data_IF_990264296565
#
_entry.id   IF_990264296565
#
_cell.length_a   1.000
_cell.length_b   1.000
_cell.length_c   1.000
_cell.angle_alpha   90.00
_cell.angle_beta   90.00
_cell.angle_gamma   90.00
#
_symmetry.space_group_name_H-M   'P 1'
#
loop_
_entity.id
_entity.type
_entity.pdbx_description
1 polymer ?
#
# COMPACT_ATOMS: atom_id res chain seq x y z
N UNK A 1 -14.95 -68.49 44.06
CA UNK A 1 -16.04 -68.78 43.45
C UNK A 1 -16.12 -68.29 41.53
N UNK A 2 -15.99 -69.28 40.87
CA UNK A 2 -15.87 -68.16 39.45
C UNK A 2 -17.58 -68.62 39.03
N UNK A 3 -17.21 -67.07 38.74
CA UNK A 3 -18.70 -66.99 37.89
C UNK A 3 -18.24 -66.65 36.01
N UNK A 4 -18.55 -67.63 35.39
CA UNK A 4 -19.29 -67.64 34.07
C UNK A 4 -19.50 -66.36 33.42
N UNK A 5 -19.08 -66.20 32.91
CA UNK A 5 -19.42 -65.53 31.26
C UNK A 5 -19.82 -66.01 30.30
N UNK A 6 -21.23 -65.62 29.71
CA UNK A 6 -22.05 -66.43 28.72
C UNK A 6 -20.71 -66.08 26.87
N UNK A 7 -19.99 -66.65 26.42
CA UNK A 7 -19.71 -66.11 24.86
C UNK A 7 -21.27 -66.14 24.43
N UNK A 8 -21.66 -65.18 23.33
CA UNK A 8 -22.51 -64.12 22.94
C UNK A 8 -21.67 -63.98 21.04
N UNK A 9 -21.71 -65.10 20.16
CA UNK A 9 -21.08 -64.74 19.04
C UNK A 9 -22.50 -63.54 18.36
N UNK A 10 -21.90 -62.84 18.09
CA UNK A 10 -22.52 -61.14 17.14
C UNK A 10 -22.27 -61.39 15.63
N UNK A 11 -22.99 -61.81 15.25
CA UNK A 11 -23.19 -62.15 13.94
C UNK A 11 -23.10 -60.84 13.16
N UNK A 12 -22.25 -60.40 12.38
CA UNK A 12 -22.09 -59.13 11.69
C UNK A 12 -23.37 -59.49 10.30
N UNK A 13 -24.45 -59.20 10.75
CA UNK A 13 -25.28 -58.20 9.70
C UNK A 13 -24.43 -57.75 8.81
N UNK A 14 -24.37 -58.05 7.06
CA UNK A 14 -23.86 -57.43 6.70
C UNK A 14 -24.96 -56.41 6.16
N UNK A 15 -24.85 -55.37 6.12
CA UNK A 15 -26.41 -54.27 5.58
C UNK A 15 -25.40 -53.99 4.46
N UNK A 16 -25.86 -54.88 2.94
CA UNK A 16 -25.62 -54.51 1.93
C UNK A 16 -26.29 -52.86 1.71
N UNK A 17 -25.43 -51.90 1.81
CA UNK A 17 -25.90 -50.70 1.02
C UNK A 17 -25.87 -50.95 -0.05
N UNK A 18 -27.09 -50.32 -0.80
CA UNK A 18 -26.96 -50.36 -2.22
C UNK A 18 -26.17 -49.47 -3.11
N UNK A 19 -25.58 -49.75 -3.58
CA UNK A 19 -24.17 -48.94 -4.18
C UNK A 19 -24.98 -48.11 -5.26
N UNK A 20 -25.08 -46.80 -4.63
CA UNK A 20 -25.14 -45.26 -5.65
C UNK A 20 -24.07 -45.50 -6.69
N UNK A 21 -24.80 -45.95 -8.14
CA UNK A 21 -24.49 -46.14 -8.98
C UNK A 21 -24.53 -44.32 -9.32
N UNK A 22 -24.05 -44.03 -9.10
CA UNK A 22 -23.33 -42.15 -9.41
C UNK A 22 -22.16 -42.13 -9.35
N UNK A 23 -21.87 -42.26 -10.65
CA UNK A 23 -20.41 -41.71 -11.19
C UNK A 23 -20.61 -40.65 -11.86
N UNK A 24 -20.27 -39.51 -10.60
CA UNK A 24 -20.33 -38.27 -10.75
C UNK A 24 -19.24 -38.24 -11.89
N UNK A 25 -19.62 -37.68 -13.22
CA UNK A 25 -18.75 -37.61 -14.31
C UNK A 25 -17.69 -36.31 -14.05
N UNK A 26 -16.64 -36.20 -13.42
CA UNK A 26 -15.72 -34.66 -13.26
C UNK A 26 -16.00 -34.30 -14.83
N UNK A 27 -17.43 -32.97 -14.65
CA UNK A 27 -17.52 -32.05 -15.80
C UNK A 27 -16.35 -31.29 -16.01
N UNK A 28 -16.07 -31.83 -17.28
CA UNK A 28 -14.78 -31.19 -18.31
C UNK A 28 -15.52 -29.72 -17.88
N UNK A 29 -14.28 -29.14 -17.04
CA UNK A 29 -14.14 -27.41 -16.81
C UNK A 29 -14.10 -27.27 -17.98
N UNK A 30 -14.76 -26.30 -18.91
CA UNK A 30 -14.36 -25.56 -20.02
C UNK A 30 -13.39 -24.40 -19.49
N UNK A 31 -11.79 -24.57 -20.04
CA UNK A 31 -10.89 -23.63 -19.10
C UNK A 31 -11.60 -22.18 -20.14
N UNK A 32 -12.04 -21.43 -19.15
CA UNK A 32 -12.06 -19.81 -19.99
C UNK A 32 -10.91 -19.24 -20.61
N UNK A 33 -10.51 -19.47 -21.88
CA UNK A 33 -9.64 -18.89 -22.59
C UNK A 33 -9.27 -17.10 -21.98
N UNK A 34 -10.22 -16.91 -21.54
CA UNK A 34 -9.89 -15.56 -20.87
C UNK A 34 -8.63 -15.07 -20.16
N UNK A 35 -8.66 -16.55 -19.19
CA UNK A 35 -8.07 -16.11 -18.07
C UNK A 35 -6.13 -15.68 -18.59
N UNK A 36 -5.52 -15.73 -19.49
CA UNK A 36 -3.98 -16.04 -19.68
C UNK A 36 -3.69 -15.04 -21.09
N UNK A 37 -4.00 -14.20 -21.30
CA UNK A 37 -3.34 -13.53 -22.46
C UNK A 37 -2.00 -12.92 -22.21
N UNK A 38 -0.96 -14.23 -22.07
CA UNK A 38 0.59 -13.76 -22.57
C UNK A 38 0.47 -13.72 -23.82
N UNK A 39 0.84 -13.52 -24.38
CA UNK A 39 1.36 -13.58 -26.16
C UNK A 39 2.70 -14.25 -26.25
N UNK A 40 3.10 -14.67 -25.30
CA UNK A 40 4.30 -15.80 -26.06
C UNK A 40 3.98 -17.24 -26.38
N UNK A 41 4.19 -17.52 -27.39
CA UNK A 41 3.84 -18.89 -28.31
C UNK A 41 4.57 -20.11 -27.10
N UNK A 42 3.53 -20.56 -26.30
CA UNK A 42 4.20 -21.40 -25.13
C UNK A 42 5.22 -22.44 -25.55
N UNK A 43 6.47 -22.44 -25.66
CA UNK A 43 7.19 -23.40 -25.73
C UNK A 43 6.28 -24.90 -25.20
N UNK A 44 6.12 -26.08 -26.33
CA UNK A 44 5.49 -27.25 -25.73
C UNK A 44 5.86 -28.07 -24.46
N UNK A 45 6.94 -27.94 -23.73
CA UNK A 45 7.04 -28.40 -22.58
C UNK A 45 6.47 -27.93 -21.09
N UNK A 46 5.61 -26.10 -21.02
CA UNK A 46 5.13 -26.30 -20.15
C UNK A 46 3.77 -26.51 -19.90
N UNK A 47 2.89 -27.33 -20.75
CA UNK A 47 1.59 -27.78 -20.93
C UNK A 47 0.99 -28.83 -19.53
N UNK A 48 1.97 -29.05 -19.12
CA UNK A 48 1.88 -29.96 -17.81
C UNK A 48 2.03 -29.53 -16.18
N UNK A 49 2.45 -28.09 -16.39
CA UNK A 49 2.44 -27.33 -15.30
C UNK A 49 1.23 -26.46 -14.48
N UNK A 50 0.95 -25.68 -15.87
CA UNK A 50 -0.45 -25.17 -15.85
C UNK A 50 -1.27 -25.63 -16.40
N UNK A 51 -1.92 -26.86 -15.68
CA UNK A 51 -3.05 -27.18 -15.73
C UNK A 51 -4.21 -27.81 -14.38
N UNK A 52 -4.58 -26.13 -13.98
CA UNK A 52 -6.09 -26.19 -13.29
C UNK A 52 -6.76 -25.05 -13.34
N UNK A 53 -7.60 -25.21 -13.56
CA UNK A 53 -8.93 -23.64 -13.46
C UNK A 53 -8.77 -23.09 -12.26
N UNK A 54 -8.36 -24.34 -11.87
CA UNK A 54 -8.35 -24.09 -9.79
C UNK A 54 -7.32 -22.96 -9.64
N UNK A 55 -5.59 -23.09 -10.59
CA UNK A 55 -4.57 -22.05 -10.24
C UNK A 55 -5.24 -20.94 -10.67
N UNK A 56 -5.57 -20.82 -11.97
CA UNK A 56 -5.79 -19.50 -12.55
C UNK A 56 -6.99 -18.70 -12.05
N UNK A 57 -8.04 -19.19 -11.60
CA UNK A 57 -9.06 -19.01 -10.32
C UNK A 57 -8.48 -18.47 -8.95
N UNK A 58 -7.96 -19.19 -8.52
CA UNK A 58 -6.53 -18.88 -7.53
C UNK A 58 -6.11 -17.65 -7.41
N UNK A 59 -5.22 -17.18 -8.77
CA UNK A 59 -4.74 -16.21 -8.87
C UNK A 59 -5.25 -15.04 -9.07
N UNK A 60 -6.70 -15.23 -9.56
CA UNK A 60 -7.60 -14.04 -9.65
C UNK A 60 -8.44 -13.82 -8.77
N UNK A 61 -8.45 -14.43 -7.50
CA UNK A 61 -9.19 -14.59 -6.24
C UNK A 61 -8.08 -13.90 -5.34
N UNK A 62 -7.16 -13.97 -5.36
CA UNK A 62 -5.90 -13.64 -4.78
C UNK A 62 -5.80 -12.13 -5.24
N UNK A 63 -5.87 -11.89 -6.51
CA UNK A 63 -6.03 -10.31 -6.74
C UNK A 63 -7.02 -9.45 -6.47
N UNK A 64 -8.07 -9.86 -6.73
CA UNK A 64 -9.68 -9.42 -5.95
C UNK A 64 -9.02 -9.22 -4.45
N UNK A 65 -8.53 -10.09 -3.84
CA UNK A 65 -8.48 -9.91 -2.41
C UNK A 65 -7.53 -9.01 -2.16
N UNK A 66 -6.03 -8.60 -3.03
CA UNK A 66 -5.21 -7.94 -2.92
C UNK A 66 -6.22 -6.40 -2.47
N UNK A 67 -7.03 -6.14 -3.84
CA UNK A 67 -7.39 -5.06 -4.14
C UNK A 67 -8.22 -4.27 -3.19
N UNK A 68 -9.45 -5.60 -2.51
CA UNK A 68 -9.88 -5.34 -1.75
C UNK A 68 -9.44 -4.80 -0.33
N UNK A 69 -8.23 -6.10 -0.42
CA UNK A 69 -8.17 -5.46 1.53
C UNK A 69 -6.83 -4.29 1.40
N UNK A 70 -6.39 -3.86 0.13
CA UNK A 70 -5.58 -2.53 0.56
C UNK A 70 -6.60 -1.58 0.64
N UNK A 71 -7.65 -1.46 -0.50
CA UNK A 71 -9.41 -0.39 0.17
C UNK A 71 -9.94 -0.71 1.31
N UNK A 72 -9.95 -1.78 2.30
CA UNK A 72 -10.33 -1.75 3.46
C UNK A 72 -9.33 -0.75 4.37
N UNK A 73 -7.41 -1.37 4.69
CA UNK A 73 -6.82 -0.86 5.09
C UNK A 73 -7.12 0.79 5.09
N UNK A 74 -6.94 1.28 3.57
CA UNK A 74 -7.20 2.65 3.71
C UNK A 74 -8.67 3.59 3.83
N UNK A 75 -9.82 2.28 4.13
CA UNK A 75 -10.92 3.15 4.26
C UNK A 75 -11.12 3.41 6.11
N UNK A 76 -9.92 2.18 6.48
CA UNK A 76 -9.93 2.19 7.84
C UNK A 76 -9.15 4.00 8.61
N UNK A 77 -7.64 3.96 7.86
CA UNK A 77 -7.24 5.41 7.76
C UNK A 77 -7.70 6.40 7.23
N UNK A 78 -8.69 6.38 6.51
CA UNK A 78 -9.86 7.34 6.85
C UNK A 78 -10.72 8.21 7.87
N UNK A 79 -11.48 6.64 8.08
CA UNK A 79 -11.91 7.01 9.47
C UNK A 79 -10.87 7.42 11.13
N UNK A 80 -9.52 6.74 10.81
CA UNK A 80 -8.56 7.64 11.63
C UNK A 80 -8.54 9.11 11.63
N UNK A 81 -8.53 10.10 10.13
CA UNK A 81 -8.45 10.70 9.74
C UNK A 81 -9.58 11.85 10.02
N UNK A 82 -10.82 11.41 9.97
CA UNK A 82 -11.88 11.85 10.37
C UNK A 82 -13.07 11.57 11.34
N UNK A 83 -12.76 11.14 12.60
CA UNK A 83 -13.29 10.33 13.41
C UNK A 83 -14.50 10.99 14.29
N UNK A 84 -15.07 11.86 13.77
CA UNK A 84 -16.13 12.73 14.07
C UNK A 84 -17.09 12.32 13.20
N UNK A 85 -16.63 11.42 11.95
CA UNK A 85 -17.55 12.08 10.45
C UNK A 85 -17.80 12.97 9.81
N UNK A 86 -17.05 14.18 10.62
CA UNK A 86 -16.99 15.80 9.42
C UNK A 86 -15.54 15.73 8.87
N UNK A 87 -15.91 15.84 7.80
CA UNK A 87 -14.71 16.30 6.43
C UNK A 87 -13.70 17.39 7.92
N UNK A 88 -12.33 16.85 8.15
CA UNK A 88 -11.25 18.41 8.47
C UNK A 88 -10.70 19.08 7.04
N UNK A 89 -9.84 19.59 7.46
CA UNK A 89 -8.98 20.45 6.17
C UNK A 89 -7.98 19.16 5.50
N UNK A 90 -7.88 18.69 6.17
CA UNK A 90 -7.07 17.49 5.49
C UNK A 90 -7.51 17.05 3.94
N UNK A 91 -9.12 16.63 3.85
CA UNK A 91 -9.73 15.87 2.56
C UNK A 91 -10.08 17.39 2.35
N UNK A 92 -9.53 18.51 1.92
CA UNK A 92 -10.39 19.13 1.23
C UNK A 92 -9.54 19.26 -0.28
N UNK A 93 -9.98 18.63 -1.24
CA UNK A 93 -9.30 18.05 -2.45
C UNK A 93 -9.41 19.35 -3.38
N UNK A 94 -10.03 20.28 -3.38
CA UNK A 94 -10.14 21.56 -4.57
C UNK A 94 -10.92 22.79 -3.89
N UNK A 95 -10.44 23.66 -3.87
CA UNK A 95 -10.47 24.99 -3.91
C UNK A 95 -11.66 26.04 -4.37
N UNK A 96 -11.47 25.63 -5.38
CA UNK A 96 -12.31 26.00 -7.02
C UNK A 96 -13.02 24.56 -7.42
N UNK A 97 -14.35 25.43 -8.38
CA UNK A 97 -15.23 24.62 -8.79
C UNK A 97 -14.38 23.58 -9.86
N UNK A 98 -14.47 22.69 -9.69
CA UNK A 98 -13.72 21.63 -11.05
C UNK A 98 -12.42 21.45 -10.45
N UNK A 99 -12.03 22.01 -9.67
CA UNK A 99 -10.43 21.64 -9.10
C UNK A 99 -10.41 19.84 -8.69
N UNK A 100 -11.59 19.60 -7.93
CA UNK A 100 -11.50 18.15 -7.80
C UNK A 100 -12.10 17.12 -9.03
N UNK A 101 -12.50 17.21 -9.93
CA UNK A 101 -12.32 16.94 -11.10
C UNK A 101 -11.02 16.79 -11.71
N UNK A 102 -9.81 17.94 -11.67
CA UNK A 102 -8.37 17.71 -12.21
C UNK A 102 -7.78 17.02 -10.83
N UNK A 103 -8.02 16.67 -10.11
CA UNK A 103 -7.45 16.02 -8.93
C UNK A 103 -7.40 14.74 -9.22
N UNK A 104 -9.24 14.10 -9.66
CA UNK A 104 -9.39 12.99 -10.10
C UNK A 104 -8.60 12.50 -11.05
N UNK A 105 -8.71 13.64 -12.44
CA UNK A 105 -7.87 13.13 -13.19
C UNK A 105 -6.21 12.68 -13.12
N UNK A 106 -5.87 13.96 -12.00
CA UNK A 106 -4.36 13.70 -11.71
C UNK A 106 -4.07 12.45 -10.77
N UNK A 107 -4.83 11.80 -10.32
CA UNK A 107 -4.60 10.88 -9.25
C UNK A 107 -4.93 9.47 -10.47
N UNK A 108 -5.62 9.09 -11.44
CA UNK A 108 -6.07 8.17 -12.61
C UNK A 108 -4.49 8.49 -13.41
N UNK A 109 -3.90 9.28 -13.41
CA UNK A 109 -3.23 9.10 -13.89
C UNK A 109 -1.43 8.95 -13.28
N UNK A 110 -1.44 9.33 -12.61
CA UNK A 110 -0.53 9.04 -11.58
C UNK A 110 -0.60 7.20 -11.29
N UNK A 111 -1.42 7.28 -10.92
CA UNK A 111 -1.56 5.38 -10.93
C UNK A 111 -1.53 4.73 -11.89
N UNK A 112 -1.68 5.07 -13.33
CA UNK A 112 -1.28 4.77 -14.82
C UNK A 112 -0.43 4.93 -14.88
N UNK A 113 0.61 5.81 -14.39
CA UNK A 113 2.25 5.98 -14.57
C UNK A 113 2.90 4.89 -13.62
N UNK A 114 2.50 4.45 -12.49
CA UNK A 114 2.60 3.75 -11.62
C UNK A 114 2.94 2.44 -11.92
N UNK A 115 1.71 1.92 -12.86
CA UNK A 115 1.76 0.90 -13.82
C UNK A 115 3.11 0.52 -14.26
N UNK A 116 2.62 2.05 -15.49
CA UNK A 116 3.93 1.66 -16.26
C UNK A 116 5.57 1.23 -16.34
N UNK A 117 5.78 1.72 -15.35
CA UNK A 117 7.20 1.55 -14.06
C UNK A 117 7.87 0.54 -14.95
N UNK A 118 9.46 0.07 -15.37
CA UNK A 118 9.89 -1.01 -14.90
C UNK A 118 10.01 -1.75 -14.37
N UNK A 119 10.27 -3.13 -15.05
CA UNK A 119 9.84 -4.48 -13.42
C UNK A 119 11.15 -4.11 -12.61
N UNK A 120 12.00 -4.09 -12.78
CA UNK A 120 13.07 -3.70 -11.93
C UNK A 120 12.63 -2.85 -10.59
N UNK A 121 11.63 -1.90 -10.74
CA UNK A 121 11.07 -1.44 -9.68
C UNK A 121 10.39 -1.36 -9.24
N UNK A 122 9.42 -1.95 -10.02
CA UNK A 122 7.88 -2.64 -9.68
C UNK A 122 8.58 -3.93 -7.98
N UNK A 123 9.86 -4.93 -8.85
CA UNK A 123 10.74 -5.55 -7.50
C UNK A 123 10.85 -4.92 -6.43
N UNK A 124 11.85 -3.87 -6.79
CA UNK A 124 12.31 -3.04 -5.76
C UNK A 124 10.81 -2.54 -4.81
N UNK A 125 9.81 -2.06 -5.44
CA UNK A 125 8.69 -1.52 -4.67
C UNK A 125 8.18 -2.15 -3.63
N UNK A 126 8.10 -3.39 -4.11
CA UNK A 126 7.50 -4.68 -3.40
C UNK A 126 8.16 -5.06 -2.74
N UNK A 127 9.23 -4.87 -2.77
CA UNK A 127 10.71 -5.25 -1.26
C UNK A 127 10.36 -4.19 -0.30
N UNK A 128 10.40 -2.93 -0.68
CA UNK A 128 11.30 -1.88 0.21
C UNK A 128 9.65 -1.25 1.12
N UNK A 129 8.81 -1.51 0.61
CA UNK A 129 7.29 -1.25 0.75
C UNK A 129 6.81 -2.67 2.08
N UNK A 130 7.15 -3.57 1.35
CA UNK A 130 7.06 -4.74 2.67
C UNK A 130 8.01 -4.43 3.61
N UNK A 131 9.24 -4.04 3.31
CA UNK A 131 10.27 -3.98 4.19
C UNK A 131 9.80 -2.88 5.55
N UNK A 132 9.63 -1.75 4.75
CA UNK A 132 8.83 -0.34 5.76
C UNK A 132 7.39 -0.76 6.26
N UNK A 133 7.12 -1.20 6.01
CA UNK A 133 5.50 -1.71 6.47
C UNK A 133 5.63 -2.63 7.82
N UNK A 134 6.52 -3.43 7.86
CA UNK A 134 6.61 -4.51 8.84
C UNK A 134 7.82 -3.64 10.01
N UNK A 135 8.56 -2.60 9.78
CA UNK A 135 9.01 -1.81 10.96
C UNK A 135 7.79 -1.25 11.39
N UNK A 136 6.53 -1.15 10.79
CA UNK A 136 6.54 -0.10 11.32
C UNK A 136 4.66 -1.01 12.06
N UNK A 137 4.92 -2.15 12.19
CA UNK A 137 4.40 -3.28 12.73
C UNK A 137 4.62 -3.88 14.03
N UNK A 138 5.25 -3.09 14.58
CA UNK A 138 5.40 -3.09 15.90
C UNK A 138 5.83 -4.83 16.09
N UNK A 139 5.96 -5.58 15.29
CA UNK A 139 6.27 -6.90 15.89
C UNK A 139 5.32 -8.18 15.61
N UNK A 140 3.91 -7.22 15.25
CA UNK A 140 2.98 -8.32 15.18
C UNK A 140 2.72 -9.00 13.78
N UNK A 141 3.23 -10.72 14.32
CA UNK A 141 3.00 -11.61 13.46
C UNK A 141 2.30 -11.67 12.22
N UNK A 142 0.71 -11.66 12.82
CA UNK A 142 -0.33 -12.01 11.67
C UNK A 142 -0.04 -10.66 10.82
N UNK A 143 0.33 -9.40 10.62
CA UNK A 143 0.29 -8.23 9.76
C UNK A 143 1.37 -8.36 8.72
N UNK A 144 2.60 -8.76 9.41
CA UNK A 144 3.65 -9.60 8.53
C UNK A 144 3.61 -10.82 7.76
N UNK A 145 2.69 -11.51 8.30
CA UNK A 145 2.12 -12.50 7.12
C UNK A 145 1.51 -11.69 5.93
N UNK A 146 0.48 -10.70 6.18
CA UNK A 146 -0.75 -10.24 5.50
C UNK A 146 0.63 -9.41 4.65
N UNK A 147 1.04 -8.56 5.00
CA UNK A 147 2.39 -7.98 4.00
C UNK A 147 3.37 -8.56 2.96
N UNK A 148 3.34 -9.67 3.63
CA UNK A 148 3.97 -10.91 2.83
C UNK A 148 3.41 -11.40 2.11
N UNK A 149 2.32 -11.67 1.82
CA UNK A 149 1.54 -12.28 1.04
C UNK A 149 0.29 -11.15 -0.11
N UNK A 150 0.35 -10.10 0.34
CA UNK A 150 -0.04 -8.92 -0.24
C UNK A 150 0.28 -7.63 -0.56
N UNK A 151 1.30 -7.76 -1.83
CA UNK A 151 1.98 -6.57 -1.52
C UNK A 151 1.26 -5.02 -2.09
N UNK A 152 0.29 -5.32 -2.29
CA UNK A 152 -0.08 -3.90 -2.52
C UNK A 152 -0.75 -3.51 -1.04
N UNK A 153 -1.49 -4.36 -0.44
CA UNK A 153 -1.61 -4.00 0.85
C UNK A 153 -0.27 -3.48 2.02
N UNK A 154 0.49 -3.88 1.82
CA UNK A 154 1.92 -2.84 2.57
C UNK A 154 2.02 -1.48 1.66
N UNK A 155 2.08 -1.71 0.06
CA UNK A 155 1.86 -0.38 -0.18
C UNK A 155 1.27 0.86 0.11
N UNK A 156 -0.06 0.23 0.33
CA UNK A 156 -1.26 1.13 0.82
C UNK A 156 -1.43 1.80 1.99
N UNK A 157 -0.66 0.48 3.41
CA UNK A 157 -0.69 0.87 4.68
C UNK A 157 0.15 1.99 4.74
N UNK A 158 1.20 1.96 3.77
CA UNK A 158 2.93 2.92 4.31
C UNK A 158 2.37 4.14 4.03
N UNK A 159 1.45 4.36 2.59
CA UNK A 159 0.98 6.04 2.43
C UNK A 159 -0.49 6.27 3.44
N UNK A 160 -1.33 5.45 3.81
CA UNK A 160 -2.77 5.66 4.23
C UNK A 160 -1.96 6.25 6.11
N UNK A 161 -1.17 4.85 6.59
CA UNK A 161 -0.42 5.23 7.89
C UNK A 161 -0.33 7.11 7.79
N UNK A 162 0.81 6.90 7.11
CA UNK A 162 1.63 8.56 6.98
C UNK A 162 0.53 9.79 6.53
N UNK A 163 -0.33 9.04 5.49
CA UNK A 163 -1.20 10.40 6.03
C UNK A 163 -2.12 10.45 6.79
N UNK A 164 -2.80 9.22 7.35
CA UNK A 164 -3.77 9.74 8.60
C UNK A 164 -2.61 10.41 10.13
N UNK A 165 -1.69 10.24 9.87
CA UNK A 165 -1.09 10.45 11.24
C UNK A 165 0.00 11.80 10.88
N UNK A 166 -0.26 12.36 9.71
CA UNK A 166 0.48 13.64 9.45
C UNK A 166 1.60 13.58 9.55
N UNK A 167 2.76 12.51 9.08
CA UNK A 167 4.06 12.29 9.20
C UNK A 167 4.28 12.44 7.38
N UNK A 168 3.83 13.09 6.52
CA UNK A 168 4.31 13.03 5.36
C UNK A 168 4.74 14.42 5.26
N UNK A 169 5.56 14.79 4.21
CA UNK A 169 6.53 15.87 3.36
C UNK A 169 5.01 16.86 3.64
N UNK A 170 4.08 16.20 3.06
CA UNK A 170 3.21 17.78 2.65
C UNK A 170 2.42 17.87 3.83
N UNK A 171 2.42 17.58 5.07
CA UNK A 171 2.00 18.36 6.10
C UNK A 171 2.98 18.73 7.16
N UNK A 172 4.72 18.94 6.38
CA UNK A 172 5.53 19.42 7.21
C UNK A 172 5.31 20.84 6.98
N UNK A 173 5.16 22.21 7.99
CA UNK A 173 5.19 23.21 8.28
C UNK A 173 6.28 23.79 9.13
N UNK A 174 7.18 24.33 8.63
CA UNK A 174 8.72 24.74 9.01
C UNK A 174 7.78 26.00 9.79
N UNK A 175 8.71 25.93 11.48
CA UNK A 175 8.56 27.58 12.40
C UNK A 175 9.68 28.03 12.12
N UNK A 176 11.04 27.97 11.76
CA UNK A 176 11.99 28.69 11.80
C UNK A 176 12.44 28.91 10.28
N UNK A 177 13.42 30.19 10.29
CA UNK A 177 14.06 29.82 8.69
C UNK A 177 15.36 28.74 8.88
N UNK A 178 15.45 28.96 9.80
CA UNK A 178 16.68 27.74 9.51
C UNK A 178 16.16 26.05 9.25
N UNK A 179 14.99 25.87 9.93
CA UNK A 179 14.29 24.51 9.58
C UNK A 179 13.77 24.64 7.92
N UNK A 180 12.89 25.78 7.55
CA UNK A 180 12.49 26.09 5.91
C UNK A 180 14.03 25.57 5.22
N UNK A 181 15.24 26.34 5.77
CA UNK A 181 16.40 25.58 4.72
C UNK A 181 17.08 24.40 4.45
N UNK A 182 16.73 23.94 5.75
CA UNK A 182 17.19 22.51 5.68
C UNK A 182 16.13 21.57 5.28
N UNK A 183 15.13 21.96 5.16
CA UNK A 183 13.97 21.25 4.70
C UNK A 183 14.53 20.95 3.10
N UNK A 184 14.77 22.72 2.67
CA UNK A 184 15.30 22.03 1.26
C UNK A 184 16.26 21.89 0.61
N UNK A 185 17.43 21.72 1.55
CA UNK A 185 18.25 20.70 1.11
C UNK A 185 18.11 19.50 1.14
N UNK A 186 17.32 19.16 2.07
CA UNK A 186 16.49 17.75 2.48
C UNK A 186 15.94 17.14 1.38
N UNK A 187 14.81 18.13 0.15
CA UNK A 187 14.21 17.87 -0.91
C UNK A 187 14.88 17.45 -1.89
N UNK A 188 16.07 18.72 -1.87
CA UNK A 188 16.98 18.21 -3.23
C UNK A 188 17.94 17.28 -2.80
N UNK A 189 18.53 16.55 -2.03
CA UNK A 189 18.92 15.20 -1.94
C UNK A 189 17.81 14.22 -2.12
N UNK A 190 16.83 14.37 -1.44
CA UNK A 190 15.74 13.08 -2.20
C UNK A 190 15.62 13.12 -3.41
N UNK A 191 15.24 14.30 -4.51
CA UNK A 191 15.17 14.38 -5.47
C UNK A 191 16.18 13.74 -6.12
N UNK A 192 17.62 14.27 -5.73
CA UNK A 192 18.67 13.82 -5.84
C UNK A 192 19.07 12.22 -6.42
N UNK A 193 18.56 11.51 -4.99
CA UNK A 193 18.73 10.52 -4.88
C UNK A 193 17.60 9.67 -5.69
N UNK A 194 16.86 10.11 -5.97
CA UNK A 194 15.53 9.38 -6.37
C UNK A 194 15.54 9.22 -8.38
N UNK A 195 16.26 10.53 -8.95
CA UNK A 195 16.90 10.99 -9.85
C UNK A 195 18.52 10.56 -9.79
N UNK A 196 19.07 9.56 -10.09
CA UNK A 196 20.42 9.77 -10.08
C UNK A 196 21.24 9.78 -11.96
N UNK A 197 20.08 9.66 -12.75
CA UNK A 197 21.02 10.60 -14.01
C UNK A 197 19.98 11.65 -14.16
N UNK A 198 20.95 12.81 -15.69
CA UNK A 198 20.04 13.61 -16.30
C UNK A 198 18.39 13.25 -16.64
N UNK A 199 18.02 12.11 -16.53
CA UNK A 199 16.70 12.17 -17.42
C UNK A 199 16.05 11.98 -16.00
N UNK A 200 14.84 12.55 -16.21
CA UNK A 200 13.94 12.60 -15.05
C UNK A 200 12.82 11.42 -15.48
N UNK A 201 12.78 10.87 -14.03
CA UNK A 201 11.70 9.37 -14.37
C UNK A 201 10.04 9.59 -13.98
N UNK A 202 9.57 8.60 -14.30
CA UNK A 202 8.20 8.83 -14.65
C UNK A 202 7.34 9.13 -13.26
N UNK A 203 7.62 9.98 -12.70
CA UNK A 203 7.27 9.54 -11.26
C UNK A 203 7.10 11.47 -10.61
N UNK A 204 8.51 12.29 -11.31
CA UNK A 204 8.04 13.66 -10.90
C UNK A 204 7.39 14.27 -12.14
N UNK A 205 6.61 13.82 -12.35
CA UNK A 205 5.59 14.80 -13.96
C UNK A 205 4.36 15.62 -13.13
N UNK A 206 4.83 16.81 -13.51
CA UNK A 206 4.09 18.33 -13.08
C UNK A 206 2.48 18.30 -14.07
N UNK A 207 2.41 17.40 -14.94
CA UNK A 207 0.84 17.24 -15.91
C UNK A 207 1.49 16.69 -16.55
N UNK A 208 -0.29 16.33 -16.95
CA UNK A 208 -0.05 15.00 -18.59
C UNK A 208 -0.57 16.29 -19.32
N UNK A 209 -0.80 17.30 -19.25
CA UNK A 209 -1.28 18.27 -20.73
C UNK A 209 -1.49 19.54 -20.57
N UNK A 210 -0.80 20.27 -21.49
CA UNK A 210 -0.96 21.86 -21.13
C UNK A 210 -1.74 22.90 -20.14
N UNK A 211 -1.44 23.32 -19.25
CA UNK A 211 -1.68 23.95 -18.17
C UNK A 211 -2.25 23.61 -16.93
N UNK A 212 -1.68 21.68 -17.18
CA UNK A 212 -2.06 21.02 -15.90
C UNK A 212 -1.01 21.34 -14.66
N UNK A 213 0.17 21.93 -14.94
CA UNK A 213 1.22 22.16 -13.95
C UNK A 213 0.85 23.83 -13.36
N UNK A 214 0.25 24.31 -13.54
CA UNK A 214 -0.16 25.65 -12.68
C UNK A 214 -1.39 25.21 -12.21
N UNK A 215 -2.61 24.28 -12.52
CA UNK A 215 -3.41 23.75 -11.35
C UNK A 215 -2.92 22.92 -10.09
N UNK A 216 -1.62 22.63 -10.68
CA UNK A 216 -0.99 21.37 -9.73
C UNK A 216 -0.70 22.70 -8.49
N UNK A 217 0.34 23.28 -9.01
CA UNK A 217 1.08 24.70 -8.41
C UNK A 217 -0.06 25.12 -7.22
N UNK A 218 -1.29 25.44 -8.26
CA UNK A 218 -2.10 26.36 -7.32
C UNK A 218 -2.80 25.22 -5.93
N UNK A 219 -2.72 24.07 -6.28
CA UNK A 219 -3.44 23.10 -5.44
C UNK A 219 -2.25 22.51 -4.36
N UNK A 220 -1.27 22.51 -4.91
CA UNK A 220 0.02 22.77 -3.69
C UNK A 220 -0.21 23.83 -2.49
N UNK A 221 -0.07 24.85 -3.07
CA UNK A 221 -0.62 26.31 -2.59
C UNK A 221 -1.31 26.25 -1.77
N UNK A 222 -2.95 25.90 -1.79
CA UNK A 222 -4.04 25.83 -1.37
C UNK A 222 -3.79 24.60 -0.12
N UNK A 223 -3.35 23.52 -0.30
CA UNK A 223 -2.80 22.27 0.73
C UNK A 223 -1.61 22.79 1.98
N UNK A 224 -0.97 23.69 1.48
CA UNK A 224 0.21 24.23 2.34
C UNK A 224 -0.31 25.56 3.15
N UNK A 225 -1.44 26.16 2.51
CA UNK A 225 -2.39 27.29 3.45
C UNK A 225 -3.38 26.05 4.48
N UNK A 226 -3.75 25.09 3.88
CA UNK A 226 -5.16 24.48 4.57
C UNK A 226 -4.20 23.66 6.03
N UNK A 227 -3.13 23.36 5.79
CA UNK A 227 -2.15 23.01 6.98
C UNK A 227 -1.76 23.92 8.16
N UNK A 228 -1.63 25.52 7.97
CA UNK A 228 -1.73 25.76 8.87
C UNK A 228 -2.82 26.58 9.81
N UNK A 229 -4.19 26.21 8.79
CA UNK A 229 -5.41 26.22 9.35
C UNK A 229 -5.75 25.10 10.35
N UNK A 230 -5.08 24.20 10.40
CA UNK A 230 -5.38 23.23 11.79
C UNK A 230 -5.53 23.80 12.78
N UNK A 231 -6.06 22.69 13.53
CA UNK A 231 -6.27 23.07 15.07
C UNK A 231 -4.69 22.27 15.65
N UNK A 232 -4.05 23.64 16.96
CA UNK A 232 -3.08 23.42 17.42
C UNK A 232 -2.55 21.97 17.96
N UNK A 233 -3.86 21.23 18.27
CA UNK A 233 -3.65 20.05 19.26
C UNK A 233 -3.15 18.98 17.89
N UNK A 234 -3.71 19.30 16.60
CA UNK A 234 -3.67 18.50 15.68
C UNK A 234 -1.40 18.96 15.09
N UNK A 235 -1.73 20.24 15.24
CA UNK A 235 -0.08 20.73 14.67
C UNK A 235 0.72 19.87 15.86
N UNK A 236 0.70 19.98 17.11
CA UNK A 236 1.58 19.35 17.54
C UNK A 236 1.62 17.89 17.98
N UNK A 237 0.41 17.00 17.57
CA UNK A 237 0.12 15.74 17.14
C UNK A 237 1.27 15.26 16.38
N UNK A 238 1.32 16.10 15.42
CA UNK A 238 1.65 15.80 14.16
C UNK A 238 3.15 16.13 13.75
N UNK A 239 3.48 16.76 15.05
CA UNK A 239 4.79 16.90 15.00
C UNK A 239 5.65 15.78 15.81
N UNK A 240 5.00 15.47 16.62
CA UNK A 240 5.39 14.25 17.61
C UNK A 240 5.49 12.77 16.60
N UNK A 241 4.52 12.40 15.84
CA UNK A 241 4.47 11.33 14.85
C UNK A 241 5.69 12.08 13.49
N UNK A 242 6.28 13.18 12.99
CA UNK A 242 6.94 13.41 12.49
C UNK A 242 8.35 12.79 13.13
N UNK A 243 8.71 13.23 14.35
CA UNK A 243 9.73 13.05 15.00
C UNK A 243 10.00 11.21 14.97
N UNK A 244 8.28 10.99 15.42
CA UNK A 244 8.52 9.65 15.88
C UNK A 244 8.73 8.70 14.17
N UNK A 245 8.53 9.31 13.42
CA UNK A 245 8.58 8.79 11.89
C UNK A 245 9.95 9.18 11.10
N UNK A 246 10.59 9.70 11.61
CA UNK A 246 11.93 10.65 11.81
C UNK A 246 13.06 9.49 12.08
N UNK A 247 12.71 9.11 13.46
CA UNK A 247 13.77 8.06 14.11
C UNK A 247 14.14 7.06 12.99
N UNK A 248 12.43 6.22 12.88
CA UNK A 248 12.49 5.11 12.52
C UNK A 248 13.61 5.23 10.92
N UNK A 249 13.90 6.39 10.51
CA UNK A 249 14.46 6.75 9.00
C UNK A 249 15.93 6.94 9.63
N UNK A 250 16.01 7.27 10.85
CA UNK A 250 17.78 7.58 11.20
C UNK A 250 18.12 6.08 11.82
N UNK A 251 17.38 5.07 11.53
CA UNK A 251 18.26 4.06 12.18
C UNK A 251 19.30 4.10 13.58
N UNK A 252 19.04 4.46 14.15
CA UNK A 252 20.35 4.96 15.68
C UNK A 252 21.43 5.70 15.23
N UNK A 253 21.11 6.99 14.54
CA UNK A 253 22.37 7.84 14.08
C UNK A 253 21.73 8.59 15.21
N UNK A 254 22.71 8.68 16.17
CA UNK A 254 22.61 10.04 17.24
C UNK A 254 22.71 11.53 16.42
N UNK A 255 23.59 11.90 15.71
CA UNK A 255 23.52 13.06 14.50
C UNK A 255 22.39 13.24 14.40
N UNK A 256 21.87 12.36 12.88
CA UNK A 256 20.14 12.34 12.64
C UNK A 256 19.33 12.63 13.08
N UNK A 257 19.33 11.81 14.79
CA UNK A 257 17.88 11.77 15.58
C UNK A 257 17.67 13.01 16.12
N UNK A 258 18.98 13.31 17.06
CA UNK A 258 19.30 14.69 17.39
C UNK A 258 18.81 16.42 16.51
N UNK A 259 18.98 16.25 15.27
CA UNK A 259 18.30 16.73 14.27
C UNK A 259 17.31 16.54 14.30
N UNK A 260 15.82 15.57 13.95
CA UNK A 260 14.63 15.52 13.68
C UNK A 260 13.97 15.91 15.30
N UNK A 261 14.66 15.45 16.12
CA UNK A 261 14.57 16.14 18.06
C UNK A 261 14.30 17.46 18.11
N UNK A 262 15.49 18.54 17.06
CA UNK A 262 15.37 19.72 17.08
C UNK A 262 14.25 20.24 15.85
N UNK A 263 14.27 19.89 14.82
CA UNK A 263 13.16 20.68 13.96
C UNK A 263 12.12 19.24 13.07
N UNK A 264 10.95 19.39 13.82
CA UNK A 264 10.58 18.35 13.60
C UNK A 264 9.99 17.80 11.86
N UNK A 265 9.80 18.71 11.17
CA UNK A 265 9.62 19.42 9.82
C UNK A 265 10.52 18.26 9.08
N UNK A 266 11.73 17.68 9.52
CA UNK A 266 12.82 16.88 9.21
C UNK A 266 12.51 15.54 8.36
N UNK A 267 12.06 15.27 10.04
CA UNK A 267 11.44 13.95 10.32
C UNK A 267 10.33 13.40 8.61
N UNK A 268 9.11 14.65 8.97
CA UNK A 268 8.42 14.46 7.84
C UNK A 268 8.77 14.18 6.43
N UNK A 269 10.01 14.87 6.17
CA UNK A 269 10.71 15.50 4.62
C UNK A 269 11.40 13.80 4.05
N UNK A 270 11.68 13.01 5.19
CA UNK A 270 11.83 11.53 4.96
C UNK A 270 11.00 10.44 3.97
N UNK A 271 11.40 10.45 2.81
CA UNK A 271 10.85 10.15 1.92
C UNK A 271 11.23 8.49 1.37
N UNK A 272 10.46 7.80 1.38
CA UNK A 272 10.31 6.19 0.80
C UNK A 272 10.70 6.21 0.14
N UNK A 273 12.25 5.17 -0.60
CA UNK A 273 12.88 5.30 -1.74
C UNK A 273 12.20 4.73 -2.79
N UNK A 274 10.84 3.70 -2.53
CA UNK A 274 9.20 3.15 -3.87
C UNK A 274 8.57 4.59 -3.99
N UNK A 275 8.84 5.69 -3.88
CA UNK A 275 7.77 7.29 -4.03
C UNK A 275 8.23 7.20 -5.13
N UNK A 276 9.91 7.38 -5.66
CA UNK A 276 10.59 8.14 -6.93
C UNK A 276 10.67 9.64 -6.65
N UNK A 277 10.36 10.18 -5.63
CA UNK A 277 10.16 11.28 -5.72
C UNK A 277 10.96 12.15 -4.09
#
# INVERSE_FOLDING_TARGET
MFAFAPSVSVTAARTTLPSTSFTTSLTPHRPNRNATTSMALRSPSSVRSVRSVAAARASDILAKAADYMANSVLYQYYNIANPTGEYGVQCTEGSVKGAAEAARVRALSTAFRARQVGPFKKYFDLYENRKNAIAADHICQYEETLFSRYPSVAATYNVARNEANGACSRYATPESVEEAAMLRYMDIQQNNAANPSGVYNSSCNEGAAKGQSEHLRIAALNVAYRNAQKPLAQILQEKYEQKKYGYVQCHGCNYEESLVSKFPAIGAAFRAKTYGY
#
